data_IF_855442259475
#
_entry.id   IF_855442259475
#
_cell.length_a   1.000
_cell.length_b   1.000
_cell.length_c   1.000
_cell.angle_alpha   90.00
_cell.angle_beta   90.00
_cell.angle_gamma   90.00
#
_symmetry.space_group_name_H-M   'P 1'
#
loop_
_entity.id
_entity.type
_entity.pdbx_description
1 polymer ?
#
# COMPACT_ATOMS: atom_id res chain seq x y z
N UNK A 1 -4.10 23.76 -4.66
CA UNK A 1 -3.30 22.40 -5.11
C UNK A 1 -4.55 21.52 -4.44
N UNK A 2 -4.83 20.38 -4.98
CA UNK A 2 -5.93 19.42 -4.18
C UNK A 2 -4.59 18.44 -4.59
N UNK A 3 -4.52 17.48 -2.62
CA UNK A 3 -3.98 16.29 -2.71
C UNK A 3 -4.28 15.43 -2.88
N UNK A 4 -3.20 14.12 -4.23
CA UNK A 4 -4.25 13.62 -4.71
C UNK A 4 -3.23 12.05 -3.79
N UNK A 5 -4.26 11.33 -3.69
CA UNK A 5 -4.32 10.05 -2.91
C UNK A 5 -4.28 8.98 -3.98
N UNK A 6 -3.07 7.82 -3.88
CA UNK A 6 -3.03 6.83 -4.38
C UNK A 6 -3.46 5.57 -3.21
N UNK A 7 -4.67 4.57 -4.04
CA UNK A 7 -5.47 3.59 -3.37
C UNK A 7 -5.41 2.27 -3.44
N UNK A 8 -5.38 1.43 -2.83
CA UNK A 8 -6.11 0.12 -2.81
C UNK A 8 -7.58 -0.09 -2.14
N UNK A 9 -8.68 0.25 -3.29
CA UNK A 9 -10.07 0.48 -2.16
C UNK A 9 -10.93 -0.56 -2.32
N UNK A 10 -11.43 -1.19 -3.74
CA UNK A 10 -12.49 -2.08 -3.67
C UNK A 10 -12.07 -2.72 -4.56
N UNK A 11 -12.72 -4.32 -5.03
CA UNK A 11 -12.28 -5.25 -6.03
C UNK A 11 -12.94 -4.58 -7.36
N UNK A 12 -12.94 -5.35 -8.24
CA UNK A 12 -14.10 -4.69 -9.43
C UNK A 12 -15.54 -4.25 -9.40
N UNK A 13 -16.26 -5.48 -8.43
CA UNK A 13 -17.70 -5.54 -8.59
C UNK A 13 -18.23 -4.36 -7.27
N UNK A 14 -17.13 -4.06 -6.72
CA UNK A 14 -17.27 -2.56 -5.45
C UNK A 14 -17.56 -3.27 -3.88
N UNK A 15 -16.74 -4.91 -4.25
CA UNK A 15 -16.74 -5.77 -3.12
C UNK A 15 -15.21 -5.82 -2.29
N UNK A 16 -15.42 -6.05 -1.36
CA UNK A 16 -13.59 -6.78 -0.42
C UNK A 16 -13.08 -8.14 -0.70
N UNK A 17 -13.91 -9.01 -1.21
CA UNK A 17 -13.37 -10.33 -1.26
C UNK A 17 -13.89 -10.43 -2.69
N UNK A 18 -12.70 -10.73 -3.56
CA UNK A 18 -13.22 -11.05 -5.31
C UNK A 18 -12.15 -12.33 -5.38
N UNK A 19 -12.11 -12.39 -6.66
CA UNK A 19 -11.33 -14.05 -6.92
C UNK A 19 -9.93 -13.33 -7.51
N UNK A 20 -8.87 -13.92 -7.26
CA UNK A 20 -7.62 -13.21 -8.28
C UNK A 20 -8.00 -13.40 -9.84
N UNK A 21 -6.81 -12.73 -10.14
CA UNK A 21 -6.87 -12.81 -11.37
C UNK A 21 -8.05 -12.01 -12.49
N UNK A 22 -9.00 -11.45 -11.81
CA UNK A 22 -10.26 -10.59 -12.47
C UNK A 22 -10.12 -8.98 -12.68
N UNK A 23 -8.51 -8.86 -12.57
CA UNK A 23 -8.89 -7.41 -12.57
C UNK A 23 -8.43 -6.52 -13.72
N UNK A 24 -10.01 -5.46 -13.12
CA UNK A 24 -10.27 -4.56 -14.43
C UNK A 24 -9.81 -3.38 -14.67
N UNK A 25 -7.98 -3.04 -13.83
CA UNK A 25 -7.00 -2.21 -13.84
C UNK A 25 -7.57 -0.90 -13.17
N UNK A 26 -8.75 -1.07 -12.33
CA UNK A 26 -9.27 0.19 -11.77
C UNK A 26 -9.67 0.25 -10.04
N UNK A 27 -9.09 -1.33 -9.38
CA UNK A 27 -9.04 -1.40 -8.44
C UNK A 27 -8.34 -0.71 -7.50
N UNK A 28 -7.31 -0.30 -8.16
CA UNK A 28 -5.89 0.34 -7.83
C UNK A 28 -6.25 1.87 -8.48
N UNK A 29 -6.15 2.74 -7.80
CA UNK A 29 -6.72 4.29 -8.28
C UNK A 29 -6.07 5.54 -7.92
N UNK A 30 -6.50 6.59 -8.20
CA UNK A 30 -6.17 8.16 -7.76
C UNK A 30 -7.47 8.63 -7.48
N UNK A 31 -7.51 9.51 -6.47
CA UNK A 31 -8.50 10.14 -5.77
C UNK A 31 -8.07 11.37 -5.50
N UNK A 32 -9.06 12.49 -4.81
CA UNK A 32 -8.54 13.69 -4.45
C UNK A 32 -8.86 13.00 -2.76
N UNK A 33 -8.23 14.03 -1.66
CA UNK A 33 -8.00 13.91 -0.37
C UNK A 33 -9.74 13.93 -0.27
N UNK A 34 -9.97 13.59 0.81
CA UNK A 34 -11.57 13.57 1.50
C UNK A 34 -11.19 13.86 2.74
N UNK A 35 -12.24 14.20 3.47
CA UNK A 35 -12.43 13.70 4.66
C UNK A 35 -13.30 12.80 5.49
N UNK A 36 -12.43 12.48 6.28
CA UNK A 36 -12.93 10.57 6.35
C UNK A 36 -12.47 10.16 7.95
N UNK A 37 -13.08 9.42 8.47
CA UNK A 37 -12.82 8.77 9.99
C UNK A 37 -11.07 8.32 10.30
N UNK A 38 -10.33 9.07 9.87
CA UNK A 38 -8.87 9.33 9.87
C UNK A 38 -8.61 9.12 11.15
N UNK A 39 -7.87 7.84 11.41
CA UNK A 39 -7.06 7.74 12.77
C UNK A 39 -5.57 8.49 12.98
N UNK A 40 -4.96 8.78 12.25
CA UNK A 40 -4.05 9.22 11.97
C UNK A 40 -3.25 9.50 10.82
N UNK A 41 -1.97 10.11 10.78
CA UNK A 41 -0.88 10.19 9.45
C UNK A 41 0.14 9.35 10.05
N UNK A 42 0.57 8.39 8.92
CA UNK A 42 2.48 7.78 8.98
C UNK A 42 2.92 8.31 8.11
N UNK A 43 4.19 9.53 8.28
CA UNK A 43 5.09 10.06 7.42
C UNK A 43 6.25 9.70 7.75
N UNK A 44 6.84 9.88 6.96
CA UNK A 44 8.07 9.32 6.68
C UNK A 44 8.97 10.52 7.00
N UNK A 45 10.15 10.23 7.91
CA UNK A 45 10.96 10.91 8.72
C UNK A 45 11.90 11.70 7.16
N UNK A 46 12.16 10.44 6.35
CA UNK A 46 13.00 10.80 5.04
C UNK A 46 12.04 11.43 4.14
N UNK A 47 12.24 12.82 3.81
CA UNK A 47 11.61 13.20 2.17
C UNK A 47 11.91 12.14 0.91
N UNK A 48 13.00 11.31 1.21
CA UNK A 48 13.67 10.75 -0.18
C UNK A 48 12.77 9.52 -0.13
N UNK A 49 12.41 8.85 0.83
CA UNK A 49 12.02 7.83 1.04
C UNK A 49 10.24 7.99 0.60
N UNK A 50 9.68 9.32 1.19
CA UNK A 50 8.42 9.28 0.93
C UNK A 50 8.45 10.11 -0.06
N UNK A 51 9.52 10.43 -1.24
CA UNK A 51 9.07 10.72 -2.89
C UNK A 51 9.21 9.26 -3.56
N UNK A 52 10.12 8.63 -3.32
CA UNK A 52 10.33 6.95 -3.70
C UNK A 52 9.01 6.07 -3.23
N UNK A 53 8.24 5.93 -2.16
CA UNK A 53 6.75 5.43 -1.96
C UNK A 53 6.01 6.16 -2.67
N UNK A 54 5.42 7.28 -3.15
CA UNK A 54 5.17 8.36 -4.14
C UNK A 54 5.13 7.49 -5.27
N UNK A 55 6.18 7.44 -5.95
CA UNK A 55 6.33 7.02 -7.15
C UNK A 55 6.12 5.43 -7.35
N UNK A 56 6.29 4.61 -6.28
CA UNK A 56 6.07 3.29 -6.36
C UNK A 56 4.85 3.04 -6.13
N UNK A 57 3.71 4.05 -5.37
CA UNK A 57 2.32 3.90 -5.58
C UNK A 57 2.07 4.29 -7.20
N UNK A 58 2.39 5.31 -7.46
CA UNK A 58 2.13 5.62 -9.25
C UNK A 58 2.28 4.54 -9.96
N UNK A 59 3.47 3.59 -9.79
CA UNK A 59 3.97 2.54 -10.34
C UNK A 59 2.87 1.61 -10.14
N UNK A 60 2.26 0.85 -8.81
CA UNK A 60 1.38 0.07 -8.53
C UNK A 60 0.08 0.40 -9.02
N UNK A 61 -0.53 1.76 -9.21
CA UNK A 61 -1.75 2.15 -9.53
C UNK A 61 -1.79 2.23 -11.24
N UNK A 62 -0.88 2.37 -12.08
CA UNK A 62 -0.78 2.53 -13.08
C UNK A 62 -0.51 0.83 -13.80
N UNK A 63 -0.25 -0.33 -12.91
CA UNK A 63 0.35 -1.33 -13.31
C UNK A 63 -0.92 -2.87 -13.51
N UNK A 64 -1.85 -2.68 -14.32
CA UNK A 64 -3.23 -3.23 -14.59
C UNK A 64 -3.16 -4.58 -14.12
N UNK A 65 -2.28 -4.91 -13.75
CA UNK A 65 -1.83 -7.12 -13.00
C UNK A 65 -2.08 -6.61 -11.48
N UNK A 66 -2.08 -5.62 -10.79
CA UNK A 66 -2.39 -5.28 -9.88
C UNK A 66 -3.88 -5.08 -9.11
N UNK A 67 -4.49 -6.22 -8.35
CA UNK A 67 -6.00 -6.13 -8.14
C UNK A 67 -5.96 -6.15 -6.85
N UNK A 68 -7.34 -5.97 -6.57
CA UNK A 68 -7.84 -5.64 -5.45
C UNK A 68 -8.63 -6.48 -4.46
N UNK A 69 -8.10 -7.78 -3.37
CA UNK A 69 -8.62 -8.71 -2.87
C UNK A 69 -7.99 -8.99 -1.49
N UNK A 70 -8.95 -9.30 -0.39
CA UNK A 70 -8.61 -8.64 0.44
C UNK A 70 -8.12 -10.54 1.11
N UNK A 71 -8.85 -11.08 0.40
CA UNK A 71 -7.77 -12.92 0.70
C UNK A 71 -6.74 -13.53 -0.30
N UNK A 72 -6.43 -12.88 -0.99
CA UNK A 72 -4.83 -12.68 -2.05
C UNK A 72 -4.26 -11.80 -1.95
N UNK A 73 -4.41 -10.22 -0.76
CA UNK A 73 -3.72 -9.97 -0.33
C UNK A 73 -1.84 -9.87 -0.53
N UNK A 74 -2.08 -11.15 -0.47
CA UNK A 74 -0.36 -11.61 -0.44
C UNK A 74 0.70 -11.55 -1.62
N UNK A 75 -0.18 -12.22 -2.54
CA UNK A 75 0.08 -12.57 -3.71
C UNK A 75 1.08 -11.74 -4.74
N UNK A 76 0.60 -9.90 -4.38
CA UNK A 76 1.04 -9.11 -4.94
C UNK A 76 2.84 -9.16 -4.00
N UNK A 77 3.24 -9.39 -2.81
CA UNK A 77 4.08 -8.98 -2.25
C UNK A 77 5.10 -10.26 -2.77
N UNK A 78 4.56 -11.67 -3.08
CA UNK A 78 5.43 -12.57 -3.70
C UNK A 78 6.23 -11.98 -4.95
N UNK A 79 5.29 -11.32 -5.81
CA UNK A 79 5.43 -10.86 -7.35
C UNK A 79 6.42 -9.74 -7.04
N UNK A 80 6.73 -8.52 -6.09
CA UNK A 80 7.09 -7.30 -5.86
C UNK A 80 8.45 -8.07 -5.34
N UNK A 81 8.66 -8.62 -4.65
CA UNK A 81 10.14 -9.68 -4.13
C UNK A 81 10.74 -9.98 -5.57
N UNK A 82 9.76 -11.06 -6.62
CA UNK A 82 10.68 -11.28 -7.45
C UNK A 82 11.25 -10.23 -8.54
N UNK A 83 10.49 -9.54 -8.23
CA UNK A 83 11.32 -7.83 -9.32
C UNK A 83 11.86 -6.76 -8.73
N UNK A 84 12.56 -6.83 -7.29
CA UNK A 84 12.90 -6.53 -7.09
C UNK A 84 12.44 -5.14 -5.95
N UNK A 85 11.11 -5.30 -6.01
CA UNK A 85 9.97 -4.35 -5.35
C UNK A 85 9.70 -3.63 -6.48
N UNK A 86 10.13 -3.35 -8.07
CA UNK A 86 9.75 -2.62 -8.76
C UNK A 86 8.16 -2.79 -9.02
N UNK A 87 7.12 -2.21 -8.60
CA UNK A 87 5.89 -2.88 -8.61
C UNK A 87 5.25 -2.53 -10.48
N UNK A 88 6.03 -1.69 -11.22
CA UNK A 88 5.81 -1.65 -12.48
C UNK A 88 6.08 -3.13 -13.29
N UNK A 89 7.29 -3.63 -12.78
CA UNK A 89 7.90 -5.03 -13.67
C UNK A 89 6.45 -6.33 -13.22
N UNK A 90 5.53 -6.17 -12.61
CA UNK A 90 5.08 -7.10 -11.94
C UNK A 90 3.99 -7.81 -13.40
N UNK A 91 4.47 -8.24 -13.71
CA UNK A 91 4.10 -9.28 -15.25
C UNK A 91 2.51 -10.02 -15.48
N UNK A 92 1.88 -10.48 -13.93
CA UNK A 92 1.19 -11.38 -14.27
C UNK A 92 0.15 -11.00 -12.95
N UNK A 93 -1.24 -11.31 -13.37
CA UNK A 93 -2.60 -11.00 -12.25
C UNK A 93 -1.82 -11.37 -10.99
N UNK A 94 -2.18 -10.60 -9.82
CA UNK A 94 -1.61 -10.48 -8.38
C UNK A 94 -2.62 -9.97 -7.49
N UNK A 95 -2.54 -9.69 -6.35
CA UNK A 95 -4.04 -9.11 -5.43
C UNK A 95 -2.94 -8.56 -4.47
N UNK A 96 -3.57 -6.89 -4.18
CA UNK A 96 -3.32 -7.07 -2.69
C UNK A 96 -4.12 -6.29 -1.85
N UNK A 97 -4.47 -5.49 -0.72
CA UNK A 97 -5.50 -4.86 -0.04
C UNK A 97 -4.54 -3.26 0.22
N UNK A 98 -5.71 -2.34 0.80
CA UNK A 98 -5.45 -0.88 0.84
C UNK A 98 -3.77 -1.06 2.15
N UNK A 99 -3.65 -1.64 2.99
CA UNK A 99 -2.36 -2.29 3.99
C UNK A 99 -1.52 -3.00 3.60
N UNK A 100 -1.90 -3.70 2.54
CA UNK A 100 -0.85 -4.84 2.03
C UNK A 100 -0.14 -3.67 1.22
N UNK A 101 -0.81 -2.86 -0.30
CA UNK A 101 -0.14 -2.09 -1.00
C UNK A 101 0.46 -0.88 -0.46
N UNK A 102 0.23 -0.24 1.04
CA UNK A 102 0.70 1.20 1.23
C UNK A 102 2.39 0.01 2.11
N UNK A 103 2.42 -1.18 2.52
CA UNK A 103 3.81 -1.95 2.69
C UNK A 103 4.54 -2.04 1.97
N UNK A 104 3.88 -2.04 0.38
CA UNK A 104 4.67 -2.42 -1.16
C UNK A 104 5.21 -0.95 -1.25
N UNK A 105 4.70 0.18 -0.90
CA UNK A 105 5.13 1.19 -1.58
C UNK A 105 6.18 1.38 -0.03
N UNK A 106 6.18 1.30 0.76
CA UNK A 106 7.19 1.57 1.87
C UNK A 106 8.35 0.45 1.78
N UNK A 107 7.89 -0.77 1.58
CA UNK A 107 9.35 -1.37 1.08
C UNK A 107 10.00 -1.00 -0.09
N UNK A 108 9.64 -0.60 -0.85
CA UNK A 108 9.96 0.00 -2.22
C UNK A 108 10.87 1.32 -2.12
N UNK A 109 10.28 1.97 -1.14
CA UNK A 109 11.53 3.02 -1.16
C UNK A 109 12.31 2.76 -0.19
N UNK A 110 12.49 1.62 0.11
CA UNK A 110 13.87 1.08 1.31
C UNK A 110 13.35 0.64 1.99
N UNK A 111 12.22 0.66 3.17
CA UNK A 111 11.92 0.08 4.19
C UNK A 111 12.03 -1.13 4.58
N UNK A 112 13.09 -1.90 4.25
CA UNK A 112 13.72 -3.05 4.73
C UNK A 112 13.15 -3.86 5.61
N UNK A 113 13.13 -3.25 7.15
CA UNK A 113 12.57 -3.33 8.20
C UNK A 113 10.92 -4.07 8.02
N UNK A 114 10.21 -3.61 7.15
CA UNK A 114 8.95 -3.95 7.01
C UNK A 114 8.79 -5.57 6.19
N UNK A 115 9.78 -5.82 5.95
CA UNK A 115 10.49 -7.33 4.98
C UNK A 115 10.17 -8.32 6.54
N UNK A 116 10.84 -7.96 7.44
CA UNK A 116 10.71 -8.75 8.93
C UNK A 116 9.50 -8.64 9.48
N UNK A 117 9.06 -7.73 9.70
CA UNK A 117 7.74 -7.43 10.17
C UNK A 117 6.25 -7.71 9.25
N UNK A 118 6.28 -8.16 8.22
CA UNK A 118 5.20 -8.90 7.18
C UNK A 118 5.49 -10.36 7.72
N UNK A 119 7.07 -10.95 8.05
CA UNK A 119 7.03 -12.52 8.31
C UNK A 119 6.36 -12.75 9.86
N UNK A 120 7.08 -12.16 10.29
CA UNK A 120 6.43 -12.40 11.63
C UNK A 120 5.21 -11.96 11.84
N UNK A 121 4.10 -11.02 11.18
CA UNK A 121 2.20 -11.41 10.72
C UNK A 121 1.79 -12.36 10.67
N UNK A 122 2.40 -13.40 10.43
CA UNK A 122 2.03 -14.56 9.69
C UNK A 122 1.88 -14.21 7.98
N UNK A 123 2.96 -13.57 7.52
CA UNK A 123 3.08 -12.62 5.77
C UNK A 123 1.49 -11.92 5.78
N UNK A 124 1.68 -11.15 6.79
CA UNK A 124 0.18 -10.27 6.29
C UNK A 124 0.55 -8.70 6.44
N UNK A 125 -0.20 -7.89 6.26
CA UNK A 125 -0.22 -6.52 6.73
C UNK A 125 -1.67 -5.81 6.84
N UNK A 126 -2.26 -5.66 7.87
CA UNK A 126 -3.13 -5.15 8.21
C UNK A 126 -3.10 -3.80 8.94
N UNK A 127 -4.16 -3.31 8.42
CA UNK A 127 -4.01 -1.47 8.94
C UNK A 127 -4.25 -1.21 10.43
N UNK A 128 -4.38 -2.39 11.73
CA UNK A 128 -4.00 -2.81 12.45
C UNK A 128 -2.84 -2.52 12.58
N UNK A 129 -1.97 -3.22 12.29
CA UNK A 129 -0.63 -3.20 12.31
C UNK A 129 -0.04 -2.56 11.77
N UNK A 130 -0.06 -1.62 11.03
CA UNK A 130 0.12 -0.53 9.91
C UNK A 130 0.73 0.73 11.46
N UNK A 131 0.00 0.86 11.89
CA UNK A 131 -0.12 1.94 13.32
C UNK A 131 0.97 2.17 14.30
N UNK A 132 1.23 0.39 14.59
CA UNK A 132 1.97 0.38 14.94
C UNK A 132 3.40 -0.22 14.67
N UNK A 133 3.85 -1.12 13.75
CA UNK A 133 4.89 -1.91 12.59
C UNK A 133 5.45 -0.26 12.11
N UNK A 134 4.87 0.07 11.49
CA UNK A 134 5.73 1.28 10.97
C UNK A 134 6.30 2.41 11.54
N UNK A 135 6.01 3.02 12.49
CA UNK A 135 6.83 3.78 13.38
C UNK A 135 7.82 2.86 14.26
N UNK A 136 7.31 1.73 14.65
CA UNK A 136 8.94 0.52 15.13
C UNK A 136 9.82 0.46 14.10
N UNK A 137 9.61 0.33 12.77
CA UNK A 137 10.65 0.70 12.22
C UNK A 137 11.65 2.20 12.28
N UNK A 138 11.45 3.18 12.94
CA UNK A 138 12.57 4.21 13.33
C UNK A 138 12.31 5.40 11.71
N UNK A 139 11.48 5.00 11.05
CA UNK A 139 11.44 5.53 9.27
C UNK A 139 10.16 6.48 9.03
N UNK A 140 9.26 6.03 10.41
CA UNK A 140 7.70 6.85 10.22
C UNK A 140 7.55 7.58 11.65
N UNK A 141 6.68 9.02 11.31
CA UNK A 141 5.82 9.09 12.82
C UNK A 141 4.86 8.84 12.48
N UNK A 142 4.13 8.47 13.70
CA UNK A 142 2.56 8.68 13.81
C UNK A 142 1.91 9.99 14.03
N UNK A 143 1.19 10.92 13.43
CA UNK A 143 0.27 11.93 13.63
C UNK A 143 -1.03 11.51 13.47
N UNK A 144 -1.08 11.62 15.07
CA UNK A 144 -3.02 11.77 15.33
C UNK A 144 -3.62 13.08 15.74
N UNK A 145 -2.59 14.16 15.84
CA UNK A 145 -3.81 15.63 16.03
C UNK A 145 -4.56 15.80 14.55
N UNK A 146 -5.75 16.56 15.05
CA UNK A 146 -6.66 16.75 13.85
C UNK A 146 -6.01 17.21 13.14
N UNK A 147 -5.59 18.66 13.41
CA UNK A 147 -5.11 19.40 11.98
C UNK A 147 -4.23 18.86 10.96
N UNK A 148 -3.86 17.08 11.31
CA UNK A 148 -3.58 16.42 10.08
C UNK A 148 -3.89 15.48 9.12
N UNK A 149 -5.45 15.69 9.91
CA UNK A 149 -6.40 14.81 9.29
C UNK A 149 -7.75 15.19 9.36
N UNK A 150 -7.25 16.70 8.42
CA UNK A 150 -8.44 17.43 7.66
C UNK A 150 -7.91 18.40 6.71
#
# INVERSE_FOLDING_TARGET
MSVRIGQASLGETGAHGQKPGNQTGRELNFAHWYAGSWLGVLRFKDRRKAELAAQACEAGVGNKNIGYDQDGRNTAYVAAEAVNWNLAEIAKPVETDCSAFMMLCAISAGVDALKETYRKQGNSCTTYCMMRCFPATGEFELLTDRKYLT
#
